data_IF_283896707431
#
_entry.id   IF_283896707431
#
_cell.length_a   1.000
_cell.length_b   1.000
_cell.length_c   1.000
_cell.angle_alpha   90.00
_cell.angle_beta   90.00
_cell.angle_gamma   90.00
#
_symmetry.space_group_name_H-M   'P 1'
#
loop_
_entity.id
_entity.type
_entity.pdbx_description
1 polymer ?
#
# COMPACT_ATOMS: atom_id res chain seq x y z
N UNK A 1 39.99 9.88 33.64
CA UNK A 1 38.21 10.95 33.19
C UNK A 1 38.11 11.73 31.97
N UNK A 2 39.23 12.63 31.93
CA UNK A 2 39.21 13.36 30.42
C UNK A 2 38.77 12.66 29.29
N UNK A 3 39.53 11.29 28.66
CA UNK A 3 39.31 10.69 27.53
C UNK A 3 38.14 9.84 28.03
N UNK A 4 36.96 9.71 28.80
CA UNK A 4 36.04 9.03 28.97
C UNK A 4 35.14 10.26 28.50
N UNK A 5 35.08 11.27 28.92
CA UNK A 5 34.06 12.56 28.35
C UNK A 5 34.39 12.92 27.28
N UNK A 6 35.50 12.52 26.02
CA UNK A 6 36.04 12.50 24.73
C UNK A 6 34.91 11.74 24.03
N UNK A 7 35.24 10.64 24.91
CA UNK A 7 34.54 9.02 23.75
C UNK A 7 33.07 9.20 23.95
N UNK A 8 32.43 9.69 25.31
CA UNK A 8 30.92 10.08 25.48
C UNK A 8 30.56 11.17 24.46
N UNK A 9 31.09 12.37 23.86
CA UNK A 9 31.04 13.28 23.20
C UNK A 9 30.79 13.01 22.09
N UNK A 10 31.78 11.92 21.38
CA UNK A 10 32.04 11.64 20.09
C UNK A 10 31.09 10.70 19.73
N UNK A 11 30.50 9.90 21.20
CA UNK A 11 29.16 8.73 20.88
C UNK A 11 28.07 9.77 20.73
N UNK A 12 27.62 10.59 21.45
CA UNK A 12 26.60 11.21 21.44
C UNK A 12 26.77 12.02 19.81
N UNK A 13 27.58 12.04 19.64
CA UNK A 13 27.42 12.68 17.62
C UNK A 13 27.15 12.22 16.63
N UNK A 14 27.59 10.79 16.84
CA UNK A 14 26.78 9.76 15.87
C UNK A 14 25.62 9.97 15.80
N UNK A 15 24.73 9.90 16.91
CA UNK A 15 23.51 9.93 16.90
C UNK A 15 22.46 10.64 16.07
N UNK A 16 23.09 11.46 15.66
CA UNK A 16 22.04 12.93 15.31
C UNK A 16 21.85 13.23 13.87
N UNK A 17 21.94 11.40 12.85
CA UNK A 17 21.57 11.91 11.84
C UNK A 17 19.92 11.56 11.99
N UNK A 18 19.46 12.35 12.30
CA UNK A 18 17.62 12.91 12.34
C UNK A 18 17.59 13.09 10.58
N UNK A 19 17.18 11.86 9.75
CA UNK A 19 16.65 12.14 8.14
C UNK A 19 15.21 12.08 8.75
N UNK A 20 14.56 13.72 8.44
CA UNK A 20 13.05 13.75 8.68
C UNK A 20 12.46 12.76 7.31
N UNK A 21 11.43 11.85 7.88
CA UNK A 21 10.69 11.19 6.45
C UNK A 21 9.92 11.97 6.15
N UNK A 22 10.41 12.49 4.55
CA UNK A 22 9.25 13.75 3.94
C UNK A 22 7.46 13.14 3.59
N UNK A 23 7.33 13.41 4.75
CA UNK A 23 5.91 12.70 4.80
C UNK A 23 4.76 12.61 3.59
N UNK A 24 5.45 12.04 2.32
CA UNK A 24 3.82 11.40 1.79
C UNK A 24 4.21 9.49 1.98
N UNK A 25 3.61 10.15 3.10
CA UNK A 25 2.95 8.84 3.56
C UNK A 25 1.18 8.48 3.16
N UNK A 26 1.14 7.94 2.26
CA UNK A 26 -0.52 8.05 1.97
C UNK A 26 -0.51 6.86 2.44
N UNK A 27 -1.71 6.77 3.16
CA UNK A 27 -2.49 5.74 3.87
C UNK A 27 -2.76 4.79 2.50
N UNK A 28 -2.59 3.38 2.43
CA UNK A 28 -2.59 2.53 1.43
C UNK A 28 -3.91 1.31 1.69
N UNK A 29 -4.40 1.99 3.06
CA UNK A 29 -5.83 0.80 3.51
C UNK A 29 -5.53 0.09 4.36
N UNK A 30 -5.89 -0.25 5.18
CA UNK A 30 -5.77 -1.13 6.09
C UNK A 30 -5.68 -3.19 5.69
N UNK A 31 -5.93 -2.96 4.21
CA UNK A 31 -5.41 -4.77 3.96
C UNK A 31 -3.76 -4.67 3.78
N UNK A 32 -3.34 -3.61 3.02
CA UNK A 32 -1.86 -3.72 2.93
C UNK A 32 -0.70 -3.30 4.46
N UNK A 33 -1.45 -1.94 4.96
CA UNK A 33 -1.02 -2.26 6.65
C UNK A 33 -1.02 -3.51 7.14
N UNK A 34 -1.67 -4.26 7.12
CA UNK A 34 -1.96 -5.33 7.97
C UNK A 34 -1.06 -6.07 7.54
N UNK A 35 -0.38 -6.33 6.25
CA UNK A 35 0.45 -7.33 5.38
C UNK A 35 1.99 -6.42 5.25
N UNK A 36 2.51 -5.73 6.20
CA UNK A 36 3.51 -4.86 6.12
C UNK A 36 3.61 -4.17 4.96
N UNK A 37 2.63 -2.97 4.71
CA UNK A 37 2.14 -2.56 3.58
C UNK A 37 2.80 -2.68 2.23
N UNK A 38 2.70 -4.23 1.74
CA UNK A 38 2.73 -4.73 1.08
C UNK A 38 1.24 -3.79 -0.08
N UNK A 39 1.40 -4.83 -1.68
CA UNK A 39 0.48 -4.47 -2.26
C UNK A 39 0.81 -4.16 -3.74
N UNK A 40 1.88 -4.06 -4.18
CA UNK A 40 2.40 -3.60 -5.24
C UNK A 40 1.78 -5.21 -6.54
N UNK A 41 1.50 -6.10 -6.02
CA UNK A 41 1.00 -7.02 -7.43
C UNK A 41 -0.65 -7.29 -6.60
N UNK A 42 -1.29 -6.21 -5.99
CA UNK A 42 -2.76 -6.34 -6.04
C UNK A 42 -3.53 -6.04 -7.23
N UNK A 43 -4.55 -6.97 -7.62
CA UNK A 43 -4.91 -7.08 -8.69
C UNK A 43 -6.99 -6.75 -8.33
N UNK A 44 -7.08 -5.46 -7.31
CA UNK A 44 -8.49 -5.17 -6.97
C UNK A 44 -8.38 -3.39 -6.65
N UNK A 45 -9.48 -2.87 -6.25
CA UNK A 45 -9.87 -1.29 -6.37
C UNK A 45 -8.49 -1.05 -5.19
N UNK A 46 -7.51 -1.56 -4.23
CA UNK A 46 -6.29 -1.59 -3.46
C UNK A 46 -5.07 -0.87 -4.46
N UNK A 47 -5.07 -1.23 -5.56
CA UNK A 47 -3.99 -0.80 -6.65
C UNK A 47 -4.68 0.62 -6.85
N UNK A 48 -5.38 1.36 -6.75
CA UNK A 48 -5.61 2.49 -7.23
C UNK A 48 -4.56 3.40 -6.39
N UNK A 49 -4.21 2.73 -5.39
CA UNK A 49 -2.84 3.42 -4.39
C UNK A 49 -1.33 2.69 -4.22
N UNK A 50 -1.31 1.30 -5.06
CA UNK A 50 -0.50 0.94 -4.70
C UNK A 50 0.25 0.44 -6.30
N UNK A 51 -0.26 0.18 -7.41
CA UNK A 51 0.34 -0.13 -8.80
C UNK A 51 -0.81 0.08 -9.44
N UNK A 52 -0.94 1.07 -10.32
CA UNK A 52 -2.25 1.18 -11.12
C UNK A 52 -2.45 0.12 -12.54
N UNK A 53 -1.52 -0.47 -12.71
CA UNK A 53 -1.43 -1.58 -13.37
C UNK A 53 -2.55 -2.67 -13.20
N UNK A 54 -2.49 -3.00 -11.88
CA UNK A 54 -3.51 -3.63 -11.02
C UNK A 54 -5.02 -3.34 -11.44
N UNK A 55 -5.38 -2.33 -11.64
CA UNK A 55 -6.81 -2.16 -11.84
C UNK A 55 -7.45 -2.45 -12.99
N UNK A 56 -6.47 -2.82 -14.26
CA UNK A 56 -6.90 -3.62 -15.01
C UNK A 56 -7.51 -5.14 -15.10
N UNK A 57 -7.55 -5.52 -13.68
CA UNK A 57 -8.15 -7.09 -13.19
C UNK A 57 -9.95 -6.51 -13.06
N UNK A 58 -10.11 -5.37 -12.58
CA UNK A 58 -11.15 -5.40 -11.70
C UNK A 58 -12.24 -5.83 -13.21
N UNK A 59 -13.05 -5.82 -12.73
CA UNK A 59 -14.29 -6.67 -13.83
C UNK A 59 -15.45 -5.47 -13.33
N UNK A 60 -15.38 -4.92 -12.16
CA UNK A 60 -17.08 -4.21 -11.91
C UNK A 60 -16.60 -2.83 -11.45
N UNK A 61 -17.24 -1.88 -11.09
CA UNK A 61 -17.21 -0.63 -10.18
C UNK A 61 -16.74 -1.34 -9.05
N UNK A 62 -15.43 -0.31 -8.36
CA UNK A 62 -14.65 -0.42 -6.50
C UNK A 62 -14.73 0.83 -6.09
N UNK A 63 -14.78 0.69 -5.12
CA UNK A 63 -14.74 1.40 -3.83
C UNK A 63 -14.06 1.16 -2.67
N UNK A 64 -12.88 2.11 -2.07
CA UNK A 64 -12.93 1.80 -0.71
C UNK A 64 -12.13 3.18 0.20
N UNK A 65 -12.29 3.11 1.43
CA UNK A 65 -12.47 4.41 2.33
C UNK A 65 -11.56 3.61 2.98
N UNK A 66 -10.28 4.28 4.18
CA UNK A 66 -9.50 3.46 5.01
C UNK A 66 -9.16 5.01 5.89
N UNK A 67 -8.90 4.69 6.95
CA UNK A 67 -8.09 5.64 7.87
C UNK A 67 -7.22 4.76 9.18
N UNK A 68 -6.11 5.44 8.90
CA UNK A 68 -4.87 5.32 10.34
C UNK A 68 -4.99 6.16 11.19
N UNK A 69 -4.23 5.65 12.20
CA UNK A 69 -4.08 6.66 13.29
C UNK A 69 -2.74 6.55 13.68
N UNK A 70 -1.92 7.41 13.21
CA UNK A 70 -0.25 6.88 13.23
C UNK A 70 0.25 6.77 14.81
N UNK A 71 0.66 6.28 15.38
CA UNK A 71 1.63 5.82 16.85
C UNK A 71 0.68 5.83 17.82
N UNK A 72 -1.22 5.77 17.85
CA UNK A 72 -2.20 6.81 18.63
C UNK A 72 -2.34 7.94 18.77
N UNK A 73 -1.33 9.36 17.95
CA UNK A 73 -1.31 10.09 18.04
C UNK A 73 -2.54 11.24 17.45
N UNK A 74 -3.55 11.71 17.48
CA UNK A 74 -4.70 12.55 16.80
C UNK A 74 -4.38 13.52 15.62
N UNK A 75 -2.84 14.04 15.46
CA UNK A 75 -2.38 15.08 14.54
C UNK A 75 -1.72 13.97 13.67
N UNK A 76 -1.68 12.72 13.63
CA UNK A 76 -0.83 11.90 12.70
C UNK A 76 -2.23 11.31 11.93
N UNK A 77 -3.08 11.91 11.67
CA UNK A 77 -3.97 10.40 11.17
C UNK A 77 -3.78 10.87 9.56
N UNK A 78 -3.79 9.35 9.02
CA UNK A 78 -4.02 9.34 7.42
C UNK A 78 -5.45 8.88 7.24
N UNK A 79 -6.23 9.44 6.04
CA UNK A 79 -7.09 9.18 5.64
C UNK A 79 -7.47 8.98 4.15
N UNK A 80 -7.86 7.54 3.58
CA UNK A 80 -7.62 7.63 2.18
C UNK A 80 -9.36 6.95 1.31
N UNK A 81 -9.03 7.19 0.37
CA UNK A 81 -10.37 6.87 -0.44
C UNK A 81 -10.82 6.55 -1.58
N UNK A 82 -10.91 5.75 -2.11
CA UNK A 82 -10.76 5.54 -4.32
C UNK A 82 -12.25 5.24 -4.91
N UNK A 83 -12.09 5.36 -5.77
CA UNK A 83 -12.96 4.83 -6.19
C UNK A 83 -12.85 4.86 -7.92
N UNK A 84 -12.59 3.11 -8.48
CA UNK A 84 -12.71 3.04 -9.89
C UNK A 84 -13.57 2.08 -10.99
N UNK A 85 -13.60 2.72 -12.16
CA UNK A 85 -14.70 2.49 -13.06
C UNK A 85 -14.19 1.50 -14.02
N UNK A 86 -14.10 0.43 -14.18
CA UNK A 86 -13.80 -0.26 -15.54
C UNK A 86 -14.70 0.18 -16.98
N UNK A 87 -13.91 0.42 -17.88
CA UNK A 87 -14.47 0.11 -18.99
C UNK A 87 -13.93 -0.76 -20.06
N UNK A 88 -14.28 -0.73 -21.34
CA UNK A 88 -13.93 -1.57 -22.38
C UNK A 88 -12.47 -1.23 -22.92
N UNK A 89 -11.76 0.08 -22.19
CA UNK A 89 -10.44 0.17 -22.95
C UNK A 89 -9.21 0.33 -21.74
N UNK A 90 -9.87 0.01 -20.34
CA UNK A 90 -9.16 0.01 -18.92
C UNK A 90 -10.22 0.32 -18.23
N UNK A 91 -9.82 0.63 -17.20
CA UNK A 91 -10.13 1.08 -15.71
C UNK A 91 -9.64 2.68 -15.22
N UNK A 92 -10.64 3.59 -15.21
CA UNK A 92 -10.02 4.68 -14.28
C UNK A 92 -10.24 4.60 -13.01
N UNK A 93 -9.47 5.40 -12.26
CA UNK A 93 -9.15 5.41 -10.75
C UNK A 93 -9.43 6.98 -10.38
N UNK A 94 -10.31 6.82 -9.15
CA UNK A 94 -9.95 8.72 -8.57
C UNK A 94 -9.50 7.87 -7.17
N UNK A 95 -8.52 8.97 -6.60
CA UNK A 95 -7.73 8.71 -5.28
C UNK A 95 -7.49 9.95 -4.70
N UNK A 96 -8.19 9.76 -3.12
CA UNK A 96 -7.70 11.33 -2.25
C UNK A 96 -6.97 10.30 -1.24
N UNK A 97 -6.13 10.89 -0.48
CA UNK A 97 -5.94 11.36 0.51
C UNK A 97 -5.67 12.67 1.19
N UNK A 98 -5.78 12.52 2.45
CA UNK A 98 -5.72 13.22 4.08
C UNK A 98 -4.53 13.10 4.63
N UNK A 99 -3.75 13.39 5.23
CA UNK A 99 -3.37 13.29 6.03
C UNK A 99 -2.62 14.90 7.28
N UNK A 100 -2.84 14.60 8.49
CA UNK A 100 -2.82 15.53 9.29
C UNK A 100 -3.28 15.72 10.22
N UNK A 101 -3.32 17.44 10.62
CA UNK A 101 -4.02 18.11 11.53
C UNK A 101 -4.59 19.33 11.30
N UNK A 102 -5.22 20.45 11.73
CA UNK A 102 -5.76 21.57 11.67
C UNK A 102 -4.42 22.57 11.32
N UNK A 103 -3.00 22.25 12.11
CA UNK A 103 -2.08 22.82 12.42
C UNK A 103 -0.86 22.61 11.19
N UNK A 104 -1.09 21.29 10.51
CA UNK A 104 -1.07 20.80 9.06
C UNK A 104 -1.61 19.56 8.64
N UNK A 105 -1.61 19.93 7.33
CA UNK A 105 -2.70 18.93 6.42
C UNK A 105 -1.52 18.63 5.01
N UNK A 106 -1.79 17.73 4.90
CA UNK A 106 -1.33 17.03 3.19
C UNK A 106 -2.03 16.14 2.41
N UNK A 107 -2.33 16.73 1.71
CA UNK A 107 -3.49 16.36 0.33
C UNK A 107 -3.12 15.68 -0.64
N UNK A 108 -4.13 14.41 -1.07
CA UNK A 108 -3.10 13.91 -2.42
C UNK A 108 -4.62 13.26 -3.29
N UNK A 109 -4.54 13.89 -4.42
CA UNK A 109 -5.64 13.69 -5.45
C UNK A 109 -5.04 13.14 -6.59
N UNK A 110 -5.56 12.08 -6.92
CA UNK A 110 -5.02 10.79 -7.68
C UNK A 110 -5.92 10.49 -9.05
N UNK A 111 -5.40 11.17 -10.28
CA UNK A 111 -6.47 10.50 -11.36
C UNK A 111 -5.58 9.17 -12.16
N UNK A 112 -5.98 7.99 -11.92
CA UNK A 112 -5.28 6.71 -12.55
C UNK A 112 -5.67 5.53 -13.05
N UNK A 113 -5.21 5.17 -14.28
CA UNK A 113 -5.81 4.67 -15.17
C UNK A 113 -4.85 3.47 -15.41
N UNK A 114 -5.05 1.80 -15.67
CA UNK A 114 -5.30 0.84 -16.03
C UNK A 114 -5.50 -0.13 -17.05
N UNK A 115 -4.50 -0.49 -17.79
CA UNK A 115 -5.37 -1.69 -18.56
C UNK A 115 -4.09 -2.84 -18.92
N UNK A 116 -4.74 -3.75 -19.28
CA UNK A 116 -3.83 -5.01 -20.01
C UNK A 116 -3.35 -4.99 -21.08
N UNK A 117 -2.51 -4.99 -21.62
CA UNK A 117 -1.46 -5.00 -22.69
C UNK A 117 -1.95 -6.25 -23.17
N UNK A 118 -1.41 -7.38 -22.78
CA UNK A 118 -1.62 -8.83 -23.20
C UNK A 118 -1.76 -9.24 -21.93
N UNK A 119 -2.36 -10.61 -22.20
CA UNK A 119 -3.12 -11.81 -21.26
C UNK A 119 -2.28 -11.76 -19.95
N UNK A 120 -1.04 -11.75 -20.21
CA UNK A 120 0.08 -11.64 -19.16
C UNK A 120 0.69 -10.44 -18.29
N UNK A 121 0.15 -9.30 -19.45
CA UNK A 121 0.94 -8.19 -18.51
C UNK A 121 -0.35 -6.89 -18.54
N UNK A 122 -0.37 -6.26 -17.57
CA UNK A 122 -0.84 -4.78 -17.39
C UNK A 122 0.23 -3.53 -16.90
N UNK A 123 0.02 -2.44 -17.49
CA UNK A 123 0.16 -1.40 -17.10
C UNK A 123 -0.41 -0.37 -16.51
N UNK A 124 -0.10 0.69 -15.87
CA UNK A 124 -0.97 1.86 -15.37
C UNK A 124 0.02 2.82 -14.96
N UNK A 125 -0.65 3.99 -15.14
CA UNK A 125 -0.08 4.98 -14.45
C UNK A 125 -1.32 5.60 -13.60
N UNK A 126 -0.60 7.06 -13.12
CA UNK A 126 -1.48 7.76 -11.89
C UNK A 126 -1.31 9.64 -12.37
N UNK A 127 -1.72 10.16 -12.39
CA UNK A 127 -1.33 11.77 -12.37
C UNK A 127 -2.07 12.25 -11.01
N UNK A 128 -0.53 13.02 -10.04
CA UNK A 128 -1.16 12.91 -9.00
C UNK A 128 -1.13 14.35 -8.21
N UNK A 129 -2.19 15.01 -7.86
CA UNK A 129 -1.65 16.39 -7.54
C UNK A 129 -1.76 16.25 -5.61
N UNK A 130 -0.39 17.33 -5.05
CA UNK A 130 -0.07 17.48 -3.69
C UNK A 130 -0.41 18.69 -3.58
N UNK A 131 -0.95 18.63 -2.20
CA UNK A 131 -1.25 20.25 -1.69
C UNK A 131 -0.62 19.86 -0.56
N UNK A 132 -0.31 20.81 0.48
CA UNK A 132 0.20 20.98 1.37
C UNK A 132 -0.08 22.34 2.17
N UNK A 133 -0.48 22.01 2.84
CA UNK A 133 -1.17 23.55 3.96
C UNK A 133 -0.63 23.61 5.34
N UNK A 134 -0.22 24.93 5.45
CA UNK A 134 0.25 24.91 7.26
C UNK A 134 -0.50 26.65 7.21
N UNK A 135 -0.93 26.74 8.54
CA UNK A 135 -1.79 27.61 8.51
C UNK A 135 -0.61 28.63 9.33
N UNK A 136 -0.37 30.08 8.70
CA UNK A 136 0.23 31.46 8.52
C UNK A 136 1.46 31.19 7.63
N UNK A 137 1.60 29.84 6.63
CA UNK A 137 3.31 30.11 6.30
C UNK A 137 2.24 29.77 4.73
N UNK A 138 1.08 29.39 4.11
CA UNK A 138 0.24 29.20 3.28
C UNK A 138 0.27 28.03 2.87
N UNK A 139 0.23 27.37 1.56
CA UNK A 139 0.25 26.35 0.64
C UNK A 139 0.42 26.45 -0.50
N UNK A 140 1.16 24.96 -0.45
CA UNK A 140 2.30 24.76 -2.05
C UNK A 140 1.76 23.65 -2.63
N UNK A 141 1.59 23.64 -3.86
CA UNK A 141 1.02 22.22 -4.97
C UNK A 141 2.26 22.13 -5.42
N UNK A 142 2.44 20.50 -5.75
CA UNK A 142 2.89 20.10 -6.77
C UNK A 142 1.87 18.93 -7.31
N UNK A 143 2.62 18.85 -9.13
CA UNK A 143 1.76 17.64 -9.41
C UNK A 143 3.50 16.66 -9.96
N UNK A 144 3.04 15.41 -9.83
CA UNK A 144 3.66 14.28 -10.08
C UNK A 144 2.65 13.60 -10.75
N UNK A 145 3.49 12.42 -10.89
CA UNK A 145 2.95 10.81 -11.74
C UNK A 145 3.61 9.67 -11.22
N UNK A 146 2.82 8.46 -11.48
CA UNK A 146 3.47 7.45 -11.02
C UNK A 146 2.96 6.48 -12.48
N UNK A 147 4.12 5.25 -12.72
CA UNK A 147 3.73 4.35 -13.49
C UNK A 147 4.20 2.93 -13.37
N UNK A 148 3.22 2.29 -13.21
CA UNK A 148 3.60 0.87 -12.60
C UNK A 148 3.27 -0.34 -13.86
N UNK A 149 3.83 -1.33 -13.43
CA UNK A 149 3.54 -2.29 -14.42
C UNK A 149 3.10 -3.65 -13.23
N UNK A 150 2.34 -4.80 -13.88
CA UNK A 150 2.02 -5.85 -13.43
C UNK A 150 2.16 -7.31 -14.27
N UNK A 151 3.03 -8.41 -14.09
CA UNK A 151 3.48 -9.35 -14.90
C UNK A 151 2.52 -10.89 -14.29
N UNK A 152 1.97 -11.52 -14.78
CA UNK A 152 1.58 -12.52 -13.99
C UNK A 152 2.46 -13.64 -14.82
N UNK A 153 3.31 -14.33 -13.92
CA UNK A 153 4.43 -15.36 -14.99
C UNK A 153 3.44 -17.00 -14.79
N UNK A 154 3.08 -17.42 -14.18
CA UNK A 154 2.60 -18.35 -13.98
C UNK A 154 1.13 -18.00 -13.38
N UNK A 155 0.23 -19.32 -12.95
CA UNK A 155 -1.05 -18.92 -11.66
C UNK A 155 -0.52 -18.96 -10.90
N UNK A 156 0.59 -18.86 -10.15
CA UNK A 156 1.07 -18.79 -8.85
C UNK A 156 1.92 -18.28 -8.36
N UNK A 157 2.92 -17.04 -9.53
CA UNK A 157 3.27 -16.07 -9.13
C UNK A 157 2.96 -14.78 -10.21
N UNK A 158 3.19 -13.25 -9.92
CA UNK A 158 2.94 -11.94 -10.18
C UNK A 158 4.44 -11.46 -9.81
N UNK A 159 4.34 -10.63 -10.76
CA UNK A 159 5.44 -9.63 -10.69
C UNK A 159 5.13 -8.45 -11.02
N UNK A 160 5.76 -7.21 -10.06
CA UNK A 160 4.92 -5.54 -10.08
C UNK A 160 5.80 -4.57 -10.05
N UNK A 161 6.16 -3.62 -10.85
CA UNK A 161 6.95 -2.93 -10.39
C UNK A 161 6.12 -1.61 -10.79
N UNK A 162 6.63 -0.13 -9.55
CA UNK A 162 6.14 1.08 -9.34
C UNK A 162 7.17 1.76 -9.31
N UNK A 163 7.19 2.95 -10.59
CA UNK A 163 8.07 4.17 -10.17
C UNK A 163 7.06 5.79 -9.99
N UNK A 164 7.05 5.93 -8.82
CA UNK A 164 6.84 7.19 -8.18
C UNK A 164 8.00 8.36 -8.37
N UNK A 165 7.59 9.50 -9.00
CA UNK A 165 7.89 10.57 -9.80
C UNK A 165 9.47 10.73 -9.78
N UNK A 166 9.43 9.88 -11.75
CA UNK A 166 10.44 9.57 -12.00
C UNK A 166 11.32 10.91 -12.40
N UNK A 167 10.66 11.85 -12.29
CA UNK A 167 11.22 13.09 -12.62
C UNK A 167 11.95 14.09 -11.66
N UNK A 168 11.99 13.70 -10.55
CA UNK A 168 12.70 14.44 -9.52
C UNK A 168 11.66 15.67 -9.35
N UNK A 169 10.47 15.89 -9.32
CA UNK A 169 9.79 17.42 -8.61
C UNK A 169 10.20 18.14 -7.93
N UNK A 170 10.70 19.34 -7.99
CA UNK A 170 10.76 20.25 -6.71
C UNK A 170 9.38 20.45 -5.80
N UNK A 171 9.35 20.77 -4.65
CA UNK A 171 8.22 20.68 -4.63
C UNK A 171 7.92 22.24 -2.95
N UNK A 172 9.51 22.04 -3.05
CA UNK A 172 9.83 23.42 -2.34
C UNK A 172 11.24 23.87 -2.70
N UNK A 173 11.99 25.49 -2.97
CA UNK A 173 12.70 25.30 -3.17
C UNK A 173 14.03 24.98 -2.50
N UNK A 174 14.90 24.27 -2.86
CA UNK A 174 15.78 23.46 -2.28
C UNK A 174 15.49 21.72 -1.70
N UNK A 175 13.81 21.48 -2.31
CA UNK A 175 13.35 20.36 -1.46
C UNK A 175 12.62 19.16 -2.75
N UNK A 176 13.11 18.26 -2.79
CA UNK A 176 12.19 17.44 -4.54
C UNK A 176 11.33 16.41 -3.45
N UNK A 177 10.04 16.29 -4.29
CA UNK A 177 9.29 14.95 -3.65
C UNK A 177 10.50 14.14 -4.04
N UNK A 178 10.11 12.77 -2.97
CA UNK A 178 10.69 11.51 -3.30
C UNK A 178 10.39 10.66 -4.70
N UNK A 179 11.54 9.97 -5.16
CA UNK A 179 11.85 9.46 -6.35
C UNK A 179 12.06 7.94 -6.24
N UNK A 180 10.89 7.06 -5.91
CA UNK A 180 10.89 5.94 -5.17
C UNK A 180 10.66 5.00 -6.51
N UNK A 181 11.46 3.71 -6.36
CA UNK A 181 11.69 2.44 -7.32
C UNK A 181 10.74 1.58 -6.25
N UNK A 182 9.93 0.95 -6.75
CA UNK A 182 9.47 -0.51 -6.01
C UNK A 182 8.88 -1.78 -7.10
N UNK A 183 9.89 -2.53 -6.40
CA UNK A 183 9.68 -3.84 -6.83
C UNK A 183 9.66 -5.12 -6.17
N UNK A 184 8.14 -6.46 -6.77
CA UNK A 184 7.31 -6.70 -5.74
C UNK A 184 7.43 -8.18 -6.34
N UNK A 185 7.12 -9.20 -5.59
CA UNK A 185 6.67 -10.31 -6.00
C UNK A 185 5.30 -11.24 -5.19
N UNK A 186 4.25 -11.48 -6.16
CA UNK A 186 3.70 -12.41 -5.32
C UNK A 186 3.21 -13.56 -5.44
N UNK A 187 3.33 -14.89 -4.27
CA UNK A 187 3.34 -15.90 -4.47
C UNK A 187 1.97 -16.48 -3.98
N UNK A 188 1.28 -17.48 -5.01
CA UNK A 188 0.07 -18.14 -4.36
C UNK A 188 0.02 -19.14 -4.51
N UNK A 189 0.65 -19.60 -3.46
CA UNK A 189 0.25 -21.64 -3.67
C UNK A 189 -0.55 -22.48 -3.40
N UNK A 190 -1.37 -21.74 -2.81
CA UNK A 190 -3.07 -21.89 -2.74
C UNK A 190 -4.08 -21.14 -3.15
N UNK A 191 -5.23 -21.05 -3.38
CA UNK A 191 -5.80 -20.21 -3.79
C UNK A 191 -6.58 -19.29 -2.07
N UNK A 192 -5.72 -19.75 -0.96
CA UNK A 192 -6.21 -19.59 0.45
C UNK A 192 -5.00 -18.64 0.92
N UNK A 193 -3.95 -18.37 0.44
CA UNK A 193 -2.77 -17.89 0.89
C UNK A 193 -2.18 -17.57 -0.23
N UNK A 194 -2.04 -16.06 0.51
CA UNK A 194 -0.79 -15.06 -0.39
C UNK A 194 0.11 -14.69 0.07
N UNK A 195 1.45 -15.07 -0.29
CA UNK A 195 2.32 -14.61 0.01
C UNK A 195 3.14 -13.46 -0.79
N UNK A 196 3.57 -12.43 -0.04
CA UNK A 196 4.03 -11.07 -0.90
C UNK A 196 5.55 -10.76 -0.71
N UNK A 197 6.68 -9.96 -1.14
CA UNK A 197 7.51 -9.98 -1.09
C UNK A 197 8.11 -8.46 -1.44
N UNK A 198 8.56 -7.29 -1.44
CA UNK A 198 8.32 -6.43 -1.91
C UNK A 198 9.91 -5.24 -1.15
N UNK A 199 10.38 -4.80 -2.43
CA UNK A 199 11.97 -3.83 -2.14
C UNK A 199 11.30 -2.17 -2.42
N UNK A 200 11.58 -1.35 -1.63
CA UNK A 200 11.36 -0.14 -2.20
C UNK A 200 12.42 0.07 -1.72
N UNK A 201 13.30 1.56 -2.95
CA UNK A 201 13.99 2.11 -2.97
C UNK A 201 13.93 4.10 -3.10
N UNK A 202 13.65 4.49 -2.32
CA UNK A 202 13.94 5.70 -2.58
C UNK A 202 15.47 6.39 -3.03
N UNK A 203 15.55 7.10 -3.78
CA UNK A 203 17.06 7.51 -4.11
C UNK A 203 17.56 7.73 -3.41
N UNK A 204 17.24 8.96 -2.10
CA UNK A 204 17.53 9.45 -0.98
C UNK A 204 17.38 8.69 -0.01
N UNK A 205 16.93 7.17 0.24
CA UNK A 205 16.92 6.93 1.38
C UNK A 205 17.19 5.22 1.71
N UNK A 206 17.96 4.50 2.51
CA UNK A 206 17.53 3.01 2.23
C UNK A 206 17.15 2.52 2.29
N UNK A 207 17.53 1.53 1.03
CA UNK A 207 16.03 0.69 0.70
C UNK A 207 15.25 0.07 2.00
N UNK A 208 14.12 -0.36 1.34
CA UNK A 208 12.83 -1.03 2.63
C UNK A 208 12.80 -2.17 2.03
N UNK A 209 12.69 -3.21 2.53
CA UNK A 209 12.00 -4.45 2.43
C UNK A 209 10.64 -4.62 3.04
N UNK A 210 9.65 -5.46 2.37
CA UNK A 210 8.28 -5.81 3.13
C UNK A 210 7.64 -7.37 2.70
N UNK A 211 7.16 -7.77 3.61
CA UNK A 211 6.90 -9.06 3.36
C UNK A 211 5.22 -8.95 4.30
N UNK A 212 4.28 -9.36 3.36
CA UNK A 212 3.03 -9.87 3.63
C UNK A 212 2.64 -11.18 3.65
N UNK A 213 1.85 -11.81 4.21
CA UNK A 213 1.20 -13.07 4.51
C UNK A 213 -0.43 -12.61 4.21
N UNK A 214 -0.98 -13.36 3.42
CA UNK A 214 -2.48 -13.41 3.98
C UNK A 214 -3.03 -14.82 3.17
N UNK A 215 -3.91 -14.84 4.52
CA UNK A 215 -4.05 -16.49 4.53
C UNK A 215 -5.36 -16.10 5.08
N UNK A 216 -6.72 -17.23 4.15
CA UNK A 216 -8.29 -17.23 4.14
C UNK A 216 -8.79 -18.34 5.35
N UNK A 217 -8.79 -17.97 6.36
CA UNK A 217 -9.10 -18.89 7.28
C UNK A 217 -10.99 -19.38 7.41
N UNK A 218 -11.50 -18.74 6.66
CA UNK A 218 -12.70 -19.42 6.30
C UNK A 218 -13.21 -18.25 4.90
N UNK A 219 -14.40 -18.16 4.43
CA UNK A 219 -15.09 -18.04 3.32
C UNK A 219 -14.98 -16.32 3.19
N UNK A 220 -15.49 -16.15 4.78
CA UNK A 220 -15.74 -14.76 4.83
C UNK A 220 -14.52 -13.55 5.73
N UNK A 221 -13.23 -14.76 6.33
CA UNK A 221 -12.27 -14.14 7.43
C UNK A 221 -10.90 -14.70 6.44
N UNK A 222 -10.27 -13.24 6.80
CA UNK A 222 -8.67 -13.34 5.90
C UNK A 222 -7.93 -12.78 7.05
N UNK A 223 -7.06 -13.39 7.76
CA UNK A 223 -6.13 -13.34 8.53
C UNK A 223 -4.90 -12.75 8.06
N UNK A 224 -4.08 -11.94 8.38
CA UNK A 224 -2.91 -10.92 7.62
C UNK A 224 -1.71 -10.88 9.04
N UNK A 225 -0.59 -10.68 8.10
CA UNK A 225 0.58 -10.49 8.76
C UNK A 225 1.29 -10.22 7.77
N UNK A 226 2.72 -9.54 8.27
CA UNK A 226 3.63 -8.85 7.70
C UNK A 226 4.32 -8.02 8.17
N UNK A 227 5.74 -8.14 7.53
CA UNK A 227 7.04 -6.99 8.33
C UNK A 227 7.35 -6.15 7.64
N UNK A 228 8.28 -5.05 7.73
CA UNK A 228 8.82 -4.27 6.76
C UNK A 228 10.37 -3.84 7.94
N UNK A 229 11.48 -3.87 7.21
CA UNK A 229 12.61 -2.75 7.41
C UNK A 229 12.44 -1.74 7.12
N UNK A 230 13.06 -0.36 7.96
CA UNK A 230 13.10 0.83 7.82
C UNK A 230 12.02 1.84 7.51
N UNK A 231 11.27 1.86 8.95
CA UNK A 231 11.37 1.56 10.02
C UNK A 231 10.98 0.18 10.16
N UNK A 232 11.63 -0.69 11.46
CA UNK A 232 11.14 -1.86 11.36
C UNK A 232 10.14 -1.88 12.11
N UNK A 233 8.71 -2.32 11.50
CA UNK A 233 7.24 -2.87 11.68
C UNK A 233 6.99 -4.05 11.75
N UNK A 234 6.21 -4.86 12.97
CA UNK A 234 5.45 -5.61 12.77
C UNK A 234 4.07 -5.69 12.60
N UNK A 235 3.39 -6.29 11.77
CA UNK A 235 1.60 -5.60 11.07
C UNK A 235 1.08 -6.92 11.31
N UNK A 236 -0.26 -6.70 11.69
CA UNK A 236 -1.52 -7.69 11.36
C UNK A 236 -2.45 -6.94 11.36
N UNK A 237 -3.66 -7.99 10.30
CA UNK A 237 -4.83 -7.50 10.32
C UNK A 237 -6.23 -8.40 9.95
N UNK A 238 -7.17 -8.25 9.86
CA UNK A 238 -8.18 -8.79 9.72
C UNK A 238 -9.01 -8.22 8.59
N UNK A 239 -9.45 -9.18 7.72
CA UNK A 239 -10.65 -9.13 6.57
C UNK A 239 -12.04 -9.61 7.21
N UNK A 240 -13.38 -9.27 7.10
CA UNK A 240 -14.15 -9.90 7.02
C UNK A 240 -15.35 -9.27 6.53
N UNK A 241 -15.67 -10.43 5.35
CA UNK A 241 -16.76 -9.86 4.11
C UNK A 241 -18.50 -9.94 4.79
N UNK A 242 -18.81 -8.70 5.09
CA UNK A 242 -20.41 -8.52 5.36
C UNK A 242 -20.88 -8.80 4.45
N UNK A 243 -20.69 -8.61 3.28
CA UNK A 243 -21.53 -9.17 2.38
C UNK A 243 -21.00 -9.59 0.99
N UNK A 244 -21.69 -9.82 -0.12
CA UNK A 244 -21.08 -10.57 -1.67
C UNK A 244 -19.85 -9.39 -1.79
N UNK A 245 -20.13 -8.06 -1.66
CA UNK A 245 -19.47 -6.89 -2.35
C UNK A 245 -18.60 -6.09 -1.09
N UNK A 246 -18.79 -6.07 0.28
CA UNK A 246 -18.39 -5.52 1.31
C UNK A 246 -17.24 -5.85 1.79
N UNK A 247 -16.77 -5.51 2.04
CA UNK A 247 -15.42 -6.13 3.15
C UNK A 247 -15.07 -5.34 4.08
N UNK A 248 -14.92 -5.88 5.43
CA UNK A 248 -14.16 -4.47 6.12
C UNK A 248 -12.49 -5.43 6.41
N UNK A 249 -11.64 -4.26 7.04
CA UNK A 249 -10.56 -4.54 6.92
C UNK A 249 -10.39 -3.72 8.09
N UNK A 250 -9.71 -4.34 9.36
CA UNK A 250 -8.99 -3.67 10.77
C UNK A 250 -7.23 -4.37 10.86
N UNK A 251 -6.44 -3.56 10.72
CA UNK A 251 -4.60 -3.99 11.11
C UNK A 251 -4.91 -2.94 12.22
N UNK A 252 -3.13 -3.28 12.58
CA UNK A 252 -2.51 -2.69 13.31
C UNK A 252 -0.81 -2.85 12.69
N UNK A 253 -0.55 -1.88 13.24
CA UNK A 253 1.28 -1.87 12.89
C UNK A 253 2.21 -1.40 14.25
N UNK A 254 3.27 -2.41 15.00
CA UNK A 254 3.80 -2.20 16.25
C UNK A 254 5.25 -1.50 15.44
N UNK A 255 5.79 -0.48 15.74
CA UNK A 255 6.69 -0.14 16.24
C UNK A 255 7.74 -0.06 17.41
N UNK A 256 8.21 -0.35 17.60
CA UNK A 256 9.32 -0.83 18.99
C UNK A 256 9.25 0.78 19.59
N UNK A 257 9.35 1.61 19.89
CA UNK A 257 9.85 3.04 20.01
C UNK A 257 8.41 3.87 20.00
N UNK A 258 7.71 4.20 19.04
CA UNK A 258 6.58 4.77 18.70
C UNK A 258 5.09 3.84 19.02
N UNK A 259 5.32 2.43 19.43
CA UNK A 259 4.05 2.28 19.47
C UNK A 259 2.83 1.60 18.55
N UNK A 260 2.04 1.62 18.88
CA UNK A 260 0.82 0.73 17.45
C UNK A 260 0.40 2.12 17.07
N UNK A 261 -0.13 1.71 15.48
CA UNK A 261 -0.45 2.26 14.70
C UNK A 261 -1.99 1.47 14.10
N UNK A 262 -3.12 2.04 14.82
CA UNK A 262 -4.38 0.86 14.20
C UNK A 262 -4.53 1.70 12.88
N UNK A 263 -5.78 0.79 12.12
CA UNK A 263 -6.15 1.08 10.72
C UNK A 263 -7.52 0.20 10.97
N UNK A 264 -8.36 0.72 10.18
CA UNK A 264 -9.56 0.36 9.32
C UNK A 264 -9.76 0.80 8.18
N UNK A 265 -10.89 0.15 7.77
CA UNK A 265 -11.50 0.63 6.08
C UNK A 265 -12.59 -0.12 5.56
N UNK A 266 -13.29 0.30 4.49
CA UNK A 266 -14.33 -0.73 3.87
C UNK A 266 -13.88 -0.13 2.79
N UNK A 267 -14.23 -1.92 1.81
CA UNK A 267 -14.01 -1.80 0.62
C UNK A 267 -15.41 -2.41 0.27
N UNK A 268 -15.90 -1.58 -1.10
CA UNK A 268 -16.93 -2.30 -1.90
C UNK A 268 -16.26 -2.73 -3.56
N UNK A 269 -15.86 -3.90 -3.78
CA UNK A 269 -16.44 -4.89 -4.94
C UNK A 269 -16.06 -6.05 -4.99
N UNK A 270 -16.78 -6.46 -6.14
CA UNK A 270 -16.69 -7.80 -6.77
C UNK A 270 -15.98 -8.77 -5.99
N UNK A 271 -15.85 -9.82 -5.37
CA UNK A 271 -15.18 -10.64 -5.28
C UNK A 271 -15.31 -12.16 -5.85
N UNK A 272 -14.77 -12.42 -6.55
CA UNK A 272 -15.40 -13.77 -7.37
C UNK A 272 -14.82 -14.62 -6.11
N UNK A 273 -16.12 -15.71 -6.08
CA UNK A 273 -16.54 -16.78 -5.29
C UNK A 273 -15.71 -17.94 -6.16
N UNK A 274 -14.63 -18.18 -4.97
CA UNK A 274 -13.91 -19.56 -5.31
C UNK A 274 -15.35 -20.80 -5.46
N UNK A 275 -14.98 -21.46 -6.70
CA UNK A 275 -15.80 -22.68 -7.04
C UNK A 275 -14.84 -23.28 -6.02
N UNK A 276 -15.94 -24.28 -4.75
CA UNK A 276 -15.73 -25.05 -4.06
C UNK A 276 -15.40 -26.35 -5.26
N UNK A 277 -14.18 -26.83 -5.46
CA UNK A 277 -14.14 -28.34 -6.02
C UNK A 277 -14.68 -29.72 -5.09
N UNK A 278 -16.18 -29.55 -5.27
CA UNK A 278 -16.90 -30.84 -5.17
C UNK A 278 -16.06 -31.95 -5.76
N UNK A 279 -15.29 -32.15 -5.06
CA UNK A 279 -14.64 -34.02 -5.72
C UNK A 279 -15.62 -34.59 -5.03
N UNK A 280 -16.68 -34.93 -5.82
CA UNK A 280 -17.70 -35.93 -4.83
C UNK A 280 -16.71 -37.63 -5.32
N UNK A 281 -16.65 -38.30 -4.22
CA UNK A 281 -15.76 -39.47 -4.39
C UNK A 281 -16.81 -40.31 -4.92
N UNK A 282 -16.68 -40.95 -6.07
CA UNK A 282 -17.26 -41.62 -6.95
C UNK A 282 -17.19 -42.97 -6.28
N UNK A 283 -17.95 -43.29 -5.50
CA UNK A 283 -18.68 -44.44 -4.91
C UNK A 283 -17.91 -45.52 -6.59
N UNK A 284 -16.88 -46.09 -5.95
CA UNK A 284 -16.62 -47.90 -6.32
C UNK A 284 -17.65 -48.48 -5.87
N UNK A 285 -18.47 -48.88 -6.64
CA UNK A 285 -19.32 -49.98 -7.02
C UNK A 285 -18.73 -51.11 -7.29
N UNK A 286 -18.58 -51.81 -6.22
CA UNK A 286 -17.68 -53.44 -6.55
C UNK A 286 -18.95 -54.14 -6.50
N UNK A 287 -19.27 -54.94 -7.74
CA UNK A 287 -19.59 -56.09 -7.77
C UNK A 287 -18.86 -57.06 -8.47
#
# INVERSE_FOLDING_TARGET
>A
MKHALLLSFLFLCHCLNLSGQNGIAASVGARSAGMGYTGLTYKNIHSAFTNQAGLAHLKEFGAFASGEQRFLVSELQALGAAFAYPTSSGTFALTVNNFGFEGYSEQRFGLGYGRKLFDKLSIGGQILVFNTSIPEYGSRAAISFELGMLATLSREVDIAFQLFNPVRIEWVEGENLPSVLKVGMAYHPSPILDLIIEVEKDIDQVARGKFGLEYKVASQVDIRLGATTGPTLMTMGVGYQIAEKIMLNISSSYHQVLGFTPGAGIVYEYREKQKKNESTPRGSNFF
#
